data_IF_060425388075
#
_entry.id   IF_060425388075
#
_cell.length_a   1.000
_cell.length_b   1.000
_cell.length_c   1.000
_cell.angle_alpha   90.00
_cell.angle_beta   90.00
_cell.angle_gamma   90.00
#
_symmetry.space_group_name_H-M   'P 1'
#
loop_
_entity.id
_entity.type
_entity.pdbx_description
1 polymer ?
#
# COMPACT_ATOMS: atom_id res chain seq x y z
N UNK A 1 -53.33 22.48 38.42
CA UNK A 1 -54.14 21.61 38.20
C UNK A 1 -55.65 22.57 38.29
N UNK A 2 -56.30 22.79 36.65
CA UNK A 2 -56.81 21.73 36.64
C UNK A 2 -56.59 21.23 34.86
N UNK A 3 -57.48 20.34 34.84
CA UNK A 3 -57.49 18.99 33.61
C UNK A 3 -58.73 19.88 32.08
N UNK A 4 -58.18 19.49 30.89
CA UNK A 4 -59.26 18.62 29.47
C UNK A 4 -59.46 19.60 28.88
N UNK A 5 -59.60 19.21 27.76
CA UNK A 5 -59.68 17.61 26.66
C UNK A 5 -60.07 17.59 25.87
N UNK A 6 -59.36 17.48 24.17
CA UNK A 6 -59.50 16.67 22.87
C UNK A 6 -60.44 17.08 22.28
N UNK A 7 -60.59 17.83 20.57
CA UNK A 7 -60.33 17.15 19.71
C UNK A 7 -59.94 17.95 18.39
N UNK A 8 -58.93 17.94 18.18
CA UNK A 8 -58.82 18.66 16.32
C UNK A 8 -57.44 18.18 15.49
N UNK A 9 -57.45 17.67 14.47
CA UNK A 9 -56.23 17.44 13.79
C UNK A 9 -55.73 18.38 13.09
N UNK A 10 -54.57 18.12 12.55
CA UNK A 10 -53.12 18.72 11.96
C UNK A 10 -51.95 19.63 12.90
N UNK A 11 -50.92 18.44 12.97
CA UNK A 11 -49.37 18.97 12.61
C UNK A 11 -49.03 17.66 11.60
N UNK A 12 -48.71 18.09 10.70
CA UNK A 12 -47.96 17.28 9.78
C UNK A 12 -46.67 17.71 10.30
N UNK A 13 -46.12 16.26 10.78
CA UNK A 13 -44.93 15.96 11.65
C UNK A 13 -44.16 15.08 10.63
N UNK A 14 -43.66 15.04 9.15
CA UNK A 14 -43.02 14.04 8.53
C UNK A 14 -42.24 13.41 9.88
N UNK A 15 -41.95 12.48 9.81
CA UNK A 15 -40.63 11.37 10.53
C UNK A 15 -40.66 10.90 9.26
N UNK A 16 -39.29 11.32 8.53
CA UNK A 16 -38.42 10.87 8.39
C UNK A 16 -37.56 10.27 9.24
N UNK A 17 -37.89 8.91 9.64
CA UNK A 17 -36.81 7.80 10.03
C UNK A 17 -35.94 7.97 10.36
N UNK A 18 -34.92 8.57 11.52
CA UNK A 18 -33.64 8.34 11.33
C UNK A 18 -33.42 7.08 11.38
N UNK A 19 -32.56 6.84 10.45
CA UNK A 19 -32.04 4.90 10.23
C UNK A 19 -30.66 5.53 10.35
N UNK A 20 -30.29 5.25 11.94
CA UNK A 20 -28.77 5.09 12.31
C UNK A 20 -28.06 4.05 12.15
N UNK A 21 -26.87 4.42 10.88
CA UNK A 21 -25.96 3.45 10.12
C UNK A 21 -25.35 3.46 11.85
N UNK A 22 -25.58 2.08 12.72
CA UNK A 22 -24.49 1.45 13.55
C UNK A 22 -23.58 0.41 12.87
N UNK A 23 -22.24 1.42 12.53
CA UNK A 23 -21.06 0.51 12.13
C UNK A 23 -20.78 -0.49 13.12
N UNK A 24 -21.61 -1.49 13.31
CA UNK A 24 -20.63 -2.56 14.35
C UNK A 24 -20.26 -4.01 13.67
N UNK A 25 -18.92 -3.78 14.22
CA UNK A 25 -17.96 -5.12 14.13
C UNK A 25 -17.33 -5.38 12.84
N UNK A 26 -16.31 -5.41 12.56
CA UNK A 26 -15.05 -6.04 12.56
C UNK A 26 -15.30 -7.85 12.20
N UNK A 27 -15.12 -7.69 10.92
CA UNK A 27 -14.12 -9.12 10.19
C UNK A 27 -13.64 -8.64 8.95
N UNK A 28 -13.00 -9.93 9.06
CA UNK A 28 -11.45 -9.86 8.05
C UNK A 28 -11.72 -9.69 6.54
N UNK A 29 -10.31 -8.99 6.37
CA UNK A 29 -10.02 -9.67 4.72
C UNK A 29 -11.11 -10.43 3.92
N UNK A 30 -11.81 -9.97 2.90
CA UNK A 30 -12.25 -10.79 2.03
C UNK A 30 -11.90 -9.42 0.67
N UNK A 31 -10.76 -10.23 -0.60
CA UNK A 31 -11.27 -11.12 -1.41
C UNK A 31 -12.90 -11.62 -1.68
N UNK A 32 -13.00 -11.84 -2.72
CA UNK A 32 -14.60 -11.89 -3.11
C UNK A 32 -15.72 -10.79 -2.32
N UNK A 33 -15.79 -9.92 -3.78
CA UNK A 33 -16.95 -9.71 -3.88
C UNK A 33 -18.25 -10.64 -4.48
N UNK A 34 -19.44 -11.24 -3.33
CA UNK A 34 -20.03 -11.86 -3.93
C UNK A 34 -21.34 -11.11 -4.46
N UNK A 35 -22.11 -11.26 -5.91
CA UNK A 35 -22.85 -10.68 -6.37
C UNK A 35 -24.08 -11.46 -5.82
N UNK A 36 -25.26 -11.10 -5.25
CA UNK A 36 -26.30 -11.96 -4.67
C UNK A 36 -27.24 -11.41 -6.64
N UNK A 37 -27.77 -12.82 -6.74
CA UNK A 37 -29.06 -12.49 -8.05
C UNK A 37 -29.85 -12.44 -7.47
N UNK A 38 -30.92 -11.63 -7.62
CA UNK A 38 -32.29 -11.89 -7.02
C UNK A 38 -32.89 -12.03 -8.59
N UNK A 39 -33.40 -13.76 -8.36
CA UNK A 39 -34.37 -14.00 -10.00
C UNK A 39 -35.73 -13.62 -9.23
N UNK A 40 -36.50 -12.69 -9.87
CA UNK A 40 -37.58 -11.88 -9.62
C UNK A 40 -38.84 -13.20 -10.30
N UNK A 41 -39.95 -13.89 -9.42
CA UNK A 41 -40.75 -14.12 -9.81
C UNK A 41 -42.67 -13.33 -9.23
N UNK A 42 -43.35 -12.79 -9.77
CA UNK A 42 -44.29 -12.40 -10.00
C UNK A 42 -44.56 -10.57 -9.58
N UNK A 43 -45.44 -10.71 -10.37
CA UNK A 43 -46.02 -9.11 -11.21
C UNK A 43 -46.30 -8.15 -9.64
N UNK A 44 -45.43 -7.29 -9.58
CA UNK A 44 -46.54 -5.66 -9.15
C UNK A 44 -45.68 -4.60 -9.82
N UNK A 45 -46.08 -3.89 -10.13
CA UNK A 45 -45.57 -2.66 -10.78
C UNK A 45 -45.11 -1.76 -10.00
N UNK A 46 -43.71 -1.97 -9.35
CA UNK A 46 -43.32 -0.85 -8.82
C UNK A 46 -42.24 -0.09 -9.62
N UNK A 47 -42.39 1.53 -9.59
CA UNK A 47 -41.65 2.18 -10.26
C UNK A 47 -40.38 2.04 -9.87
N UNK A 48 -39.60 1.38 -11.06
CA UNK A 48 -38.47 1.74 -10.94
C UNK A 48 -37.72 3.08 -11.27
N UNK A 49 -37.51 3.54 -10.29
CA UNK A 49 -36.47 5.09 -10.16
C UNK A 49 -35.14 4.90 -10.50
N UNK A 50 -35.16 4.48 -12.12
CA UNK A 50 -33.76 4.38 -13.07
C UNK A 50 -32.81 5.62 -12.33
N UNK A 51 -32.18 5.22 -11.01
CA UNK A 51 -31.99 5.93 -10.91
C UNK A 51 -30.54 5.87 -11.44
N UNK A 52 -30.27 6.54 -13.21
CA UNK A 52 -28.93 6.74 -13.72
C UNK A 52 -28.20 6.86 -13.24
N UNK A 53 -27.04 6.08 -12.75
CA UNK A 53 -25.52 6.07 -12.68
C UNK A 53 -25.20 7.24 -13.83
N UNK A 54 -25.18 8.07 -13.30
CA UNK A 54 -24.30 9.03 -14.10
C UNK A 54 -22.90 8.66 -13.62
N UNK A 55 -22.27 8.24 -14.59
CA UNK A 55 -20.63 7.87 -14.57
C UNK A 55 -20.08 9.55 -14.41
N UNK A 56 -20.30 9.51 -13.37
CA UNK A 56 -19.83 10.85 -12.76
C UNK A 56 -18.24 10.68 -12.82
N UNK A 57 -17.45 11.01 -13.93
CA UNK A 57 -15.56 11.40 -14.16
C UNK A 57 -15.67 11.86 -12.61
N UNK A 58 -15.51 10.18 -11.23
CA UNK A 58 -14.30 10.22 -10.35
C UNK A 58 -13.36 11.02 -10.61
N UNK A 59 -13.06 12.10 -11.30
CA UNK A 59 -11.77 12.58 -11.20
C UNK A 59 -11.23 12.46 -9.75
N UNK A 60 -10.21 11.44 -9.63
CA UNK A 60 -9.52 10.95 -8.36
C UNK A 60 -9.29 12.06 -7.58
N UNK A 61 -9.62 12.76 -6.54
CA UNK A 61 -9.31 13.97 -6.00
C UNK A 61 -7.76 14.00 -6.14
N UNK A 62 -7.18 14.75 -6.89
CA UNK A 62 -5.47 15.24 -7.23
C UNK A 62 -5.21 15.35 -6.01
N UNK A 63 -4.41 13.89 -5.50
CA UNK A 63 -3.55 14.04 -4.37
C UNK A 63 -2.95 15.37 -3.71
N UNK A 64 -3.54 16.35 -2.95
CA UNK A 64 -2.49 17.65 -2.80
C UNK A 64 -1.92 16.88 -1.81
N UNK A 65 -0.66 16.86 -2.23
CA UNK A 65 0.65 16.05 -1.69
C UNK A 65 1.46 17.28 -0.88
N UNK A 66 1.32 17.43 0.37
CA UNK A 66 1.89 18.16 1.20
C UNK A 66 3.64 18.14 0.96
N UNK A 67 4.26 19.36 1.23
CA UNK A 67 5.79 19.34 1.18
C UNK A 67 6.25 18.75 1.82
N UNK A 68 5.73 18.29 3.20
CA UNK A 68 6.02 17.55 4.08
C UNK A 68 6.72 16.44 3.82
N UNK A 69 5.32 15.59 3.19
CA UNK A 69 5.19 14.22 2.66
C UNK A 69 6.87 14.21 1.59
N UNK A 70 6.46 15.06 0.39
CA UNK A 70 8.33 14.88 -0.45
C UNK A 70 9.30 15.17 -0.01
N UNK A 71 9.86 15.95 1.44
CA UNK A 71 10.90 16.46 1.83
C UNK A 71 11.03 14.84 2.83
N UNK A 72 10.14 14.27 3.44
CA UNK A 72 9.97 12.78 4.17
C UNK A 72 10.30 11.64 3.13
N UNK A 73 9.95 11.87 2.22
CA UNK A 73 10.42 11.19 1.11
C UNK A 73 11.86 10.40 0.90
N UNK A 74 12.09 11.99 0.63
CA UNK A 74 13.43 12.50 0.00
C UNK A 74 14.60 11.74 1.18
N UNK A 75 13.99 11.88 2.04
CA UNK A 75 15.20 11.54 3.22
C UNK A 75 15.25 10.08 3.80
N UNK A 76 13.88 9.66 3.67
CA UNK A 76 13.70 7.77 3.60
C UNK A 76 14.59 7.27 2.50
N UNK A 77 14.56 7.56 1.65
CA UNK A 77 15.28 7.29 0.15
C UNK A 77 16.68 7.26 0.23
N UNK A 78 17.24 8.34 0.45
CA UNK A 78 18.56 9.19 0.97
C UNK A 78 19.08 8.38 1.95
N UNK A 79 18.30 8.18 2.98
CA UNK A 79 18.82 6.96 4.04
C UNK A 79 19.09 5.59 3.82
N UNK A 80 17.88 5.17 3.15
CA UNK A 80 17.76 3.82 2.42
C UNK A 80 19.23 3.68 2.12
N UNK A 81 19.50 4.27 0.79
CA UNK A 81 20.93 4.72 0.10
C UNK A 81 22.11 4.43 0.73
N UNK A 82 22.17 5.83 1.90
CA UNK A 82 23.07 5.75 2.91
C UNK A 82 23.07 4.16 3.61
N UNK A 83 22.17 3.62 4.46
CA UNK A 83 22.45 2.34 5.11
C UNK A 83 22.86 1.04 3.93
N UNK A 84 22.19 1.16 2.78
CA UNK A 84 22.94 0.34 1.69
C UNK A 84 25.07 0.08 1.66
N UNK A 85 25.09 1.86 1.05
CA UNK A 85 26.96 2.21 1.46
C UNK A 85 27.46 1.82 2.19
N UNK A 86 26.59 1.59 3.77
CA UNK A 86 27.30 1.66 5.00
C UNK A 86 27.50 -0.34 4.76
N UNK A 87 26.59 -0.74 4.52
CA UNK A 87 26.22 -2.87 4.25
C UNK A 87 27.58 -2.53 3.45
N UNK A 88 27.97 -2.12 2.31
CA UNK A 88 28.59 -2.57 1.62
C UNK A 88 30.34 -2.18 2.28
N UNK A 89 30.40 -1.25 2.69
CA UNK A 89 31.66 -0.77 3.69
C UNK A 89 31.73 -1.82 5.11
N UNK A 90 30.53 -2.12 5.64
CA UNK A 90 30.44 -3.00 6.93
C UNK A 90 30.91 -4.68 6.27
N UNK A 91 30.84 -4.92 5.04
CA UNK A 91 31.44 -6.31 4.66
C UNK A 91 32.64 -5.97 4.07
N UNK A 92 32.83 -4.58 3.56
CA UNK A 92 34.80 -4.16 3.63
C UNK A 92 35.45 -4.65 4.24
N UNK A 93 34.71 -4.36 5.76
CA UNK A 93 35.85 -4.39 6.98
C UNK A 93 35.88 -5.49 7.64
N UNK A 94 34.66 -6.68 7.24
CA UNK A 94 34.30 -7.58 7.95
C UNK A 94 33.65 -7.18 9.43
N UNK A 95 32.87 -6.53 9.26
CA UNK A 95 32.46 -5.44 10.59
C UNK A 95 31.07 -6.48 10.46
N UNK A 96 30.67 -7.35 10.65
CA UNK A 96 29.27 -7.96 11.09
C UNK A 96 28.10 -7.71 11.50
N UNK A 97 28.81 -7.36 12.88
CA UNK A 97 27.57 -6.36 14.08
C UNK A 97 27.33 -4.97 12.75
N UNK A 98 27.68 -4.25 12.17
CA UNK A 98 27.67 -3.32 11.61
C UNK A 98 26.44 -3.30 10.31
N UNK A 99 27.19 -4.41 9.82
CA UNK A 99 26.54 -4.90 8.44
C UNK A 99 24.83 -5.56 9.09
N UNK A 100 25.07 -6.36 9.77
CA UNK A 100 23.51 -6.45 10.54
C UNK A 100 22.46 -5.24 10.97
N UNK A 101 23.44 -4.15 11.62
CA UNK A 101 22.62 -3.29 12.46
C UNK A 101 22.42 -2.35 10.62
N UNK A 102 23.14 -1.61 9.69
CA UNK A 102 22.76 -1.38 8.63
C UNK A 102 21.97 -1.77 7.83
N UNK A 103 21.68 -3.37 7.65
CA UNK A 103 20.47 -4.10 7.22
C UNK A 103 19.37 -4.08 7.76
N UNK A 104 19.12 -3.86 9.29
CA UNK A 104 18.04 -3.26 10.18
C UNK A 104 17.31 -2.01 9.44
N UNK A 105 18.43 -1.15 9.60
CA UNK A 105 18.04 0.24 9.28
C UNK A 105 17.81 0.88 7.78
N UNK A 106 18.32 0.02 6.93
CA UNK A 106 17.71 0.07 5.39
C UNK A 106 16.08 -0.78 5.71
N UNK A 107 15.98 -2.08 6.00
CA UNK A 107 14.82 -2.62 5.94
C UNK A 107 13.76 -1.46 7.39
N UNK A 108 13.61 -1.02 8.14
CA UNK A 108 13.15 0.16 8.45
C UNK A 108 12.52 1.81 7.51
N UNK A 109 13.82 2.22 6.74
CA UNK A 109 13.66 2.73 5.43
C UNK A 109 12.68 2.36 4.95
N UNK A 110 12.92 1.46 3.86
CA UNK A 110 11.67 0.69 2.73
C UNK A 110 10.63 0.75 3.31
N UNK A 111 9.98 0.28 4.93
CA UNK A 111 9.33 0.32 5.15
C UNK A 111 8.49 1.33 5.25
N UNK A 112 9.12 2.74 5.71
CA UNK A 112 8.56 3.80 5.75
C UNK A 112 8.12 4.87 4.23
N UNK A 113 9.37 4.05 3.17
CA UNK A 113 8.94 4.40 2.12
C UNK A 113 7.65 3.44 1.52
N UNK A 114 7.25 2.05 2.00
CA UNK A 114 6.23 1.87 1.64
C UNK A 114 4.74 2.01 2.22
N UNK A 115 4.39 2.85 3.02
CA UNK A 115 3.89 4.02 3.51
C UNK A 115 3.58 5.12 2.88
N UNK A 116 4.72 5.26 2.12
CA UNK A 116 4.21 6.92 1.55
C UNK A 116 4.23 5.79 -0.13
N UNK A 117 3.94 5.15 -0.36
CA UNK A 117 3.54 4.48 -1.89
C UNK A 117 2.67 5.18 -2.46
N UNK A 118 1.71 5.71 -2.18
CA UNK A 118 0.76 6.91 -3.30
C UNK A 118 1.45 7.67 -3.91
N UNK A 119 2.85 8.32 -3.63
CA UNK A 119 3.37 9.36 -3.78
C UNK A 119 4.15 9.03 -5.15
N UNK A 120 3.95 7.99 -5.41
CA UNK A 120 4.71 7.23 -6.85
C UNK A 120 4.04 5.95 -7.74
N UNK A 121 4.23 6.20 -9.17
CA UNK A 121 3.75 5.18 -9.69
C UNK A 121 3.89 3.81 -9.05
N UNK A 122 3.04 2.85 -9.71
CA UNK A 122 2.57 1.55 -9.34
C UNK A 122 3.77 0.59 -9.66
N UNK A 123 5.18 0.65 -10.59
CA UNK A 123 5.86 0.24 -11.22
C UNK A 123 7.11 0.65 -9.98
N UNK A 124 7.11 1.72 -9.44
CA UNK A 124 7.82 2.46 -8.23
C UNK A 124 7.40 1.07 -7.08
N UNK A 125 6.39 0.75 -6.70
CA UNK A 125 6.00 0.20 -5.89
C UNK A 125 6.32 -1.17 -5.92
N UNK A 126 5.86 -1.57 -7.08
CA UNK A 126 6.43 -3.15 -7.30
C UNK A 126 7.90 -3.66 -7.56
N UNK A 127 8.83 -2.57 -7.61
CA UNK A 127 10.36 -2.63 -6.91
C UNK A 127 10.50 -2.57 -5.89
N UNK A 128 10.01 -1.46 -4.99
CA UNK A 128 10.14 -1.36 -3.60
C UNK A 128 9.49 -2.90 -2.99
N UNK A 129 8.52 -3.26 -3.43
CA UNK A 129 7.61 -4.37 -2.82
C UNK A 129 9.45 -5.67 -3.47
N UNK A 130 9.66 -6.08 -4.26
CA UNK A 130 10.01 -7.04 -4.71
C UNK A 130 11.40 -6.96 -3.70
N UNK A 131 12.22 -5.49 -3.75
CA UNK A 131 13.71 -5.55 -2.66
C UNK A 131 13.02 -5.81 -1.28
N UNK A 132 11.91 -5.29 -0.42
CA UNK A 132 11.48 -5.78 0.75
C UNK A 132 11.39 -7.40 0.88
N UNK A 133 10.50 -7.92 0.12
CA UNK A 133 10.33 -9.24 0.10
C UNK A 133 11.58 -10.16 -0.25
N UNK A 134 12.93 -9.52 -0.91
CA UNK A 134 13.98 -10.58 -0.94
C UNK A 134 15.03 -10.38 0.36
N UNK A 135 14.43 -9.38 1.12
CA UNK A 135 15.29 -8.85 2.50
C UNK A 135 14.79 -9.47 3.62
N UNK A 136 13.18 -9.85 3.51
CA UNK A 136 12.45 -10.32 4.92
C UNK A 136 12.78 -11.55 5.38
N UNK A 137 13.67 -12.27 4.05
CA UNK A 137 14.19 -13.55 4.56
C UNK A 137 15.10 -14.26 4.76
N UNK A 138 15.89 -12.90 4.72
CA UNK A 138 17.60 -12.70 4.69
C UNK A 138 18.25 -12.46 6.24
N UNK A 139 19.18 -13.40 6.79
CA UNK A 139 20.00 -12.84 7.71
C UNK A 139 21.22 -12.22 7.45
N UNK A 140 21.18 -11.07 7.63
CA UNK A 140 21.98 -9.73 7.13
C UNK A 140 23.16 -9.65 7.50
N UNK A 141 23.40 -10.96 8.28
CA UNK A 141 25.31 -10.85 8.70
C UNK A 141 25.90 -11.96 7.80
N UNK A 142 25.17 -12.50 7.09
CA UNK A 142 25.64 -13.69 5.70
C UNK A 142 25.66 -13.04 4.19
N UNK A 143 25.21 -11.47 4.34
CA UNK A 143 25.40 -10.88 3.19
C UNK A 143 26.74 -10.85 2.85
N UNK A 144 26.47 -10.89 1.54
CA UNK A 144 28.35 -10.76 0.94
C UNK A 144 28.58 -9.51 0.19
N UNK A 145 29.39 -9.27 -0.32
CA UNK A 145 29.63 -8.15 -0.90
C UNK A 145 28.78 -7.87 -2.54
N UNK A 146 28.59 -8.97 -2.97
CA UNK A 146 27.95 -8.35 -4.40
C UNK A 146 26.09 -8.45 -4.02
N UNK A 147 25.66 -9.26 -3.02
CA UNK A 147 24.65 -9.14 -2.66
C UNK A 147 24.53 -7.38 -2.03
N UNK A 148 25.05 -7.05 -0.90
CA UNK A 148 25.40 -5.61 -0.57
C UNK A 148 24.98 -4.20 -1.72
N UNK A 149 25.93 -4.96 -3.14
CA UNK A 149 25.91 -4.07 -4.07
C UNK A 149 24.83 -4.29 -5.64
N UNK A 150 24.02 -5.38 -5.11
CA UNK A 150 22.73 -5.31 -5.70
C UNK A 150 21.75 -4.64 -5.15
N UNK A 151 21.49 -4.62 -4.09
CA UNK A 151 20.79 -4.02 -2.93
C UNK A 151 20.61 -2.18 -3.17
N UNK A 152 22.16 -1.80 -3.34
CA UNK A 152 22.58 -0.12 -3.39
C UNK A 152 22.43 -0.01 -5.11
N UNK A 153 22.55 -0.79 -5.65
CA UNK A 153 22.34 -0.67 -7.25
C UNK A 153 20.37 -0.83 -7.35
N UNK A 154 20.10 -1.42 -6.59
CA UNK A 154 18.46 -1.49 -6.90
C UNK A 154 17.76 0.16 -6.56
N UNK A 155 18.35 0.78 -5.23
CA UNK A 155 17.99 1.66 -4.31
C UNK A 155 18.26 2.85 -5.51
N UNK A 156 19.49 2.92 -5.82
CA UNK A 156 20.07 3.93 -6.59
C UNK A 156 19.51 4.17 -7.80
N UNK A 157 19.29 2.84 -8.60
CA UNK A 157 19.44 3.04 -9.83
C UNK A 157 17.88 3.00 -10.69
N UNK A 158 16.89 2.08 -9.60
CA UNK A 158 15.74 2.41 -10.36
C UNK A 158 14.91 3.10 -9.18
N UNK A 159 14.97 2.87 -7.14
CA UNK A 159 14.01 3.56 -6.53
C UNK A 159 14.34 4.65 -6.04
N UNK A 160 15.98 5.54 -6.93
CA UNK A 160 16.05 6.98 -6.23
C UNK A 160 15.55 7.67 -8.11
N UNK A 161 15.43 7.12 -9.31
CA UNK A 161 14.94 7.77 -10.22
C UNK A 161 13.79 7.89 -10.03
N UNK A 162 13.61 8.51 -11.42
CA UNK A 162 12.17 9.16 -11.76
C UNK A 162 11.21 8.02 -11.97
N UNK A 163 10.78 8.04 -13.05
CA UNK A 163 9.80 7.52 -13.42
C UNK A 163 10.11 5.79 -14.35
N UNK A 164 9.71 5.15 -13.46
CA UNK A 164 10.10 3.17 -14.03
C UNK A 164 9.39 3.00 -15.08
N UNK A 165 9.80 2.67 -15.95
CA UNK A 165 9.24 1.55 -16.75
C UNK A 165 9.08 0.01 -16.70
N UNK A 166 8.36 -0.76 -17.25
CA UNK A 166 7.70 -2.24 -17.48
C UNK A 166 9.12 -2.80 -17.63
N UNK A 167 10.26 -2.25 -18.64
CA UNK A 167 11.02 -3.33 -18.85
C UNK A 167 12.37 -3.01 -17.59
N UNK A 168 12.63 -1.62 -17.08
CA UNK A 168 13.13 -1.79 -15.74
C UNK A 168 12.56 -2.42 -14.23
N UNK A 169 11.27 -2.52 -14.27
CA UNK A 169 10.76 -3.93 -13.10
C UNK A 169 11.51 -5.28 -13.26
N UNK A 170 11.42 -5.60 -14.67
CA UNK A 170 12.33 -7.18 -15.08
C UNK A 170 13.80 -7.02 -14.62
N UNK A 171 14.59 -6.52 -15.01
CA UNK A 171 15.89 -5.77 -14.85
C UNK A 171 16.56 -5.70 -13.56
N UNK A 172 15.05 -5.11 -12.33
CA UNK A 172 15.35 -5.26 -11.53
C UNK A 172 15.82 -6.70 -10.54
N UNK A 173 14.33 -7.17 -11.16
CA UNK A 173 14.27 -8.99 -10.64
C UNK A 173 15.59 -9.16 -11.15
N UNK A 174 15.95 -9.37 -12.36
CA UNK A 174 17.59 -9.87 -12.99
C UNK A 174 18.35 -10.17 -12.11
N UNK A 175 18.48 -8.61 -11.42
CA UNK A 175 19.68 -7.93 -10.55
C UNK A 175 19.54 -9.04 -9.00
N UNK A 176 18.36 -9.05 -8.88
CA UNK A 176 18.28 -9.55 -7.32
C UNK A 176 18.31 -11.25 -7.68
N UNK A 177 17.99 -11.81 -8.61
CA UNK A 177 18.25 -13.04 -8.88
C UNK A 177 19.48 -13.83 -9.32
N UNK A 178 20.34 -12.60 -9.60
CA UNK A 178 21.85 -13.30 -10.05
C UNK A 178 22.64 -13.31 -8.83
N UNK A 179 22.21 -12.78 -7.58
CA UNK A 179 22.98 -12.73 -6.10
C UNK A 179 21.98 -13.45 -5.40
N UNK A 180 20.90 -14.71 -5.80
CA UNK A 180 20.61 -15.31 -5.45
C UNK A 180 19.24 -14.51 -3.59
N UNK A 181 18.95 -13.38 -4.16
CA UNK A 181 18.17 -12.33 -3.63
C UNK A 181 16.79 -12.54 -4.14
N UNK A 182 16.38 -14.02 -4.05
CA UNK A 182 15.33 -14.20 -5.16
C UNK A 182 13.51 -13.69 -4.61
N UNK A 183 13.04 -12.36 -4.95
CA UNK A 183 11.69 -11.96 -4.08
C UNK A 183 10.56 -12.88 -3.96
N UNK A 184 10.77 -14.07 -4.82
CA UNK A 184 9.67 -15.37 -5.12
C UNK A 184 9.59 -16.40 -3.99
N UNK A 185 10.95 -16.38 -3.34
CA UNK A 185 11.46 -17.75 -2.21
C UNK A 185 10.74 -18.01 -1.50
N UNK A 186 9.68 -16.83 -1.02
CA UNK A 186 9.10 -16.87 0.22
C UNK A 186 7.72 -17.72 -0.81
N UNK A 187 6.97 -17.48 -1.74
CA UNK A 187 6.22 -18.07 -2.52
C UNK A 187 6.17 -19.02 -3.45
N UNK A 188 7.51 -19.32 -3.97
CA UNK A 188 7.86 -20.73 -4.91
C UNK A 188 7.89 -21.70 -3.40
N UNK A 189 6.93 -22.35 -3.43
CA UNK A 189 6.80 -23.29 -3.35
C UNK A 189 6.73 -24.89 -4.44
N UNK A 190 7.63 -25.52 -4.38
CA UNK A 190 8.24 -26.63 -5.02
C UNK A 190 8.75 -27.62 -4.27
#
# INVERSE_FOLDING_TARGET
MPYGTVTGEDVITEFTGVLTISKNTHVHDDRCQAYDTIYSKSASSQLHSYFMNHVANRTEPKQVFNVSDRYAFREYLADALASAKHMIQAVNTDEVMDLASAGIDLLDNLYRLWRMRTLREDQWQTVLNFLQSALTHVEFENLNHNQCRAIERIIENYLSQGAISESEIEDAVEVLQQVDLDPWRGISKR
#
